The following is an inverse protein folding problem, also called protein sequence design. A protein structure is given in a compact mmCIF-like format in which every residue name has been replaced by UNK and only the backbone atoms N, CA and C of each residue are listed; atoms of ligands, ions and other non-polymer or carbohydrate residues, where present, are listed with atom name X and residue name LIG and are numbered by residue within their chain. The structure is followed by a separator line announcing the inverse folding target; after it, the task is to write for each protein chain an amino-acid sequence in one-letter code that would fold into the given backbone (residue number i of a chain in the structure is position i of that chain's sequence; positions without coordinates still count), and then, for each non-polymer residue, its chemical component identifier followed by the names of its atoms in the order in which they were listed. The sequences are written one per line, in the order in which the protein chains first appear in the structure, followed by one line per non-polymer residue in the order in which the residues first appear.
data_IF_259839732287
#
_entry.id   IF_259839732287
#
_cell.length_a   1.000
_cell.length_b   1.000
_cell.length_c   1.000
_cell.angle_alpha   90.00
_cell.angle_beta   90.00
_cell.angle_gamma   90.00
#
_symmetry.space_group_name_H-M   'P 1'
#
loop_
_entity.id
_entity.type
_entity.pdbx_description
1 polymer ?
#
# COMPACT_ATOMS: atom_id res chain seq x y z
N UNK A 1 -2.50 -5.89 17.28
CA UNK A 1 -2.22 -7.09 15.73
C UNK A 1 -0.68 -7.30 16.11
N UNK A 2 -0.58 -8.55 16.28
CA UNK A 2 1.16 -8.75 15.70
C UNK A 2 1.90 -8.25 14.42
N UNK A 3 2.56 -8.05 14.39
CA UNK A 3 3.06 -7.38 13.22
C UNK A 3 4.21 -8.50 12.96
N UNK A 4 4.30 -9.19 12.16
CA UNK A 4 5.26 -10.35 11.91
C UNK A 4 6.41 -9.36 10.92
N UNK A 5 7.45 -9.39 10.81
CA UNK A 5 8.67 -9.06 10.21
C UNK A 5 8.94 -10.73 9.30
N UNK A 6 8.87 -10.77 8.06
CA UNK A 6 9.31 -11.30 7.35
C UNK A 6 10.46 -11.35 6.31
N UNK A 7 11.10 -12.02 5.98
CA UNK A 7 12.07 -11.86 5.32
C UNK A 7 11.70 -11.58 3.82
N UNK A 8 12.34 -10.28 2.87
CA UNK A 8 12.22 -9.87 1.82
C UNK A 8 12.11 -10.78 0.53
N UNK A 9 13.23 -11.85 0.65
CA UNK A 9 13.16 -12.98 -0.64
C UNK A 9 12.19 -13.93 -0.21
N UNK A 10 11.57 -14.04 0.60
CA UNK A 10 10.10 -15.01 1.22
C UNK A 10 8.86 -14.50 0.98
N UNK A 11 8.86 -12.66 1.07
CA UNK A 11 7.93 -12.17 0.28
C UNK A 11 7.88 -12.16 -1.21
N UNK A 12 9.02 -11.93 -1.57
CA UNK A 12 8.80 -12.40 -3.42
C UNK A 12 8.74 -13.58 -3.80
N UNK A 13 8.91 -14.78 -2.89
CA UNK A 13 8.79 -15.96 -3.20
C UNK A 13 6.73 -16.36 -3.19
N UNK A 14 6.44 -15.81 -2.18
CA UNK A 14 5.08 -16.02 -1.75
C UNK A 14 3.82 -14.99 -3.27
N UNK A 15 4.58 -13.86 -3.39
CA UNK A 15 3.92 -12.98 -4.76
C UNK A 15 4.42 -13.99 -5.92
N UNK A 16 5.45 -14.78 -6.10
CA UNK A 16 5.53 -14.99 -7.59
C UNK A 16 4.20 -16.09 -7.61
N UNK A 17 4.22 -16.92 -6.46
CA UNK A 17 3.05 -17.97 -6.44
C UNK A 17 1.90 -17.44 -6.63
N UNK A 18 1.50 -16.56 -6.11
CA UNK A 18 0.26 -15.34 -6.27
C UNK A 18 0.27 -15.27 -7.19
N UNK A 19 0.70 -14.54 -8.21
CA UNK A 19 0.96 -13.92 -9.85
C UNK A 19 0.76 -14.90 -10.80
N UNK A 20 1.35 -16.80 -10.46
CA UNK A 20 1.12 -17.58 -11.67
C UNK A 20 -0.16 -18.33 -10.94
N UNK A 21 -1.22 -18.01 -9.92
CA UNK A 21 -1.88 -19.12 -9.44
C UNK A 21 -3.29 -18.07 -9.45
N UNK A 22 -3.19 -17.27 -9.51
CA UNK A 22 -4.17 -16.35 -9.37
C UNK A 22 -4.63 -15.68 -10.61
N UNK A 23 -6.09 -15.29 -11.07
CA UNK A 23 -6.35 -13.90 -11.99
C UNK A 23 -6.22 -12.38 -11.43
N UNK A 24 -5.81 -12.56 -10.34
CA UNK A 24 -6.24 -11.42 -9.52
C UNK A 24 -4.92 -11.63 -8.38
N UNK A 25 -3.96 -11.31 -7.93
CA UNK A 25 -2.84 -11.28 -7.30
C UNK A 25 -3.26 -10.54 -6.40
N UNK A 26 -3.37 -10.67 -5.05
CA UNK A 26 -3.82 -9.31 -4.06
C UNK A 26 -2.22 -9.05 -3.84
N UNK A 27 -0.98 -9.73 -3.75
CA UNK A 27 0.45 -9.17 -3.84
C UNK A 27 1.41 -9.76 -4.97
N UNK A 28 2.09 -8.65 -5.31
CA UNK A 28 2.56 -8.83 -6.56
C UNK A 28 4.61 -8.57 -6.32
N UNK A 29 5.11 -9.27 -7.22
CA UNK A 29 6.42 -8.64 -6.91
C UNK A 29 6.67 -7.09 -7.06
N UNK A 30 5.92 -6.85 -7.73
CA UNK A 30 5.75 -5.27 -8.60
C UNK A 30 5.39 -4.51 -6.75
N UNK A 31 4.67 -4.59 -6.40
CA UNK A 31 3.97 -4.12 -5.43
C UNK A 31 4.84 -4.26 -3.69
N UNK A 32 5.66 -5.34 -4.23
CA UNK A 32 7.18 -5.15 -3.03
C UNK A 32 8.38 -4.67 -3.40
N UNK A 33 8.38 -4.23 -4.14
CA UNK A 33 9.04 -3.24 -5.07
C UNK A 33 9.16 -1.81 -4.36
N UNK A 34 8.04 -1.63 -4.97
CA UNK A 34 7.03 -0.31 -4.39
C UNK A 34 7.46 0.11 -2.95
N UNK A 35 7.11 -0.89 -2.56
CA UNK A 35 7.22 -0.35 -0.88
C UNK A 35 8.55 -0.50 -0.56
N UNK A 36 9.57 -1.57 -0.76
CA UNK A 36 11.11 -1.00 -0.75
C UNK A 36 11.88 -0.20 -1.11
N UNK A 37 11.30 0.64 -2.56
CA UNK A 37 11.72 1.79 -3.03
C UNK A 37 11.24 3.03 -2.55
N UNK A 38 9.80 2.77 -1.45
CA UNK A 38 9.27 3.99 -0.81
C UNK A 38 10.04 5.04 -0.70
N UNK A 39 10.71 6.14 -1.65
CA UNK A 39 10.37 7.75 -1.20
C UNK A 39 9.86 8.11 -0.27
N UNK A 40 9.47 8.36 0.92
CA UNK A 40 8.49 9.79 1.38
C UNK A 40 8.90 10.73 1.05
N UNK A 41 7.76 11.19 -0.69
CA UNK A 41 8.09 12.43 -1.59
C UNK A 41 7.51 13.35 -0.64
N UNK A 42 7.96 14.48 0.07
CA UNK A 42 7.14 15.31 0.01
C UNK A 42 6.21 16.09 -0.72
N UNK A 43 5.01 16.16 -1.04
CA UNK A 43 4.21 16.58 -2.07
C UNK A 43 3.85 17.96 -1.57
N UNK A 44 4.03 18.71 -0.62
CA UNK A 44 3.55 19.91 0.13
C UNK A 44 3.55 21.33 -0.88
N UNK A 45 4.79 21.63 -1.51
CA UNK A 45 5.21 21.99 -2.57
C UNK A 45 3.86 22.01 -3.73
N UNK A 46 3.47 20.90 -4.33
CA UNK A 46 2.61 20.44 -5.33
C UNK A 46 1.05 20.94 -5.21
N UNK A 47 0.99 20.72 -4.12
CA UNK A 47 -0.61 20.93 -2.99
C UNK A 47 -0.55 22.11 -2.87
N UNK A 48 0.27 22.98 -2.71
CA UNK A 48 0.13 24.60 -2.84
C UNK A 48 0.08 25.16 -4.13
N UNK A 49 0.40 24.89 -4.97
CA UNK A 49 0.19 25.25 -6.79
C UNK A 49 -0.72 24.67 -6.84
N UNK A 50 -1.21 23.70 -6.94
CA UNK A 50 -2.47 23.02 -7.16
C UNK A 50 -3.85 23.20 -6.69
N UNK A 51 -3.47 24.28 -4.97
CA UNK A 51 -4.82 24.84 -4.76
C UNK A 51 -5.56 23.59 -3.78
N UNK A 52 -4.90 22.62 -3.61
CA UNK A 52 -5.50 21.71 -3.16
C UNK A 52 -4.92 20.84 -1.57
N UNK A 53 -6.05 19.95 -0.91
CA UNK A 53 -5.57 19.87 0.44
C UNK A 53 -5.58 17.97 0.06
N UNK A 54 -4.74 16.93 0.63
CA UNK A 54 -4.68 15.56 0.65
C UNK A 54 -5.27 15.65 1.97
N UNK A 55 -6.22 14.12 1.73
CA UNK A 55 -6.98 13.86 3.22
C UNK A 55 -6.18 12.56 3.94
N UNK A 56 -5.18 13.16 4.97
CA UNK A 56 -4.67 12.53 5.58
C UNK A 56 -4.99 10.44 5.30
N UNK A 57 -4.14 9.42 5.48
CA UNK A 57 -4.42 8.07 5.24
C UNK A 57 -5.19 7.25 6.00
N UNK A 58 -5.70 7.79 7.69
CA UNK A 58 -5.98 7.33 8.62
C UNK A 58 -7.48 7.57 8.34
N UNK A 59 -7.53 9.14 8.03
CA UNK A 59 -9.08 9.57 7.53
C UNK A 59 -10.12 9.03 6.50
N UNK A 60 -8.86 8.58 5.53
CA UNK A 60 -9.01 7.94 4.77
C UNK A 60 -9.87 6.25 4.75
N UNK A 61 -8.86 5.89 5.59
CA UNK A 61 -9.13 4.75 5.90
C UNK A 61 -10.71 4.08 6.73
N UNK A 62 -10.79 5.49 7.58
CA UNK A 62 -11.91 4.98 8.43
C UNK A 62 -13.09 5.04 7.64
N UNK A 63 -13.16 6.13 6.70
CA UNK A 63 -14.09 6.16 6.01
C UNK A 63 -14.38 4.65 5.21
N UNK A 64 -13.84 4.46 4.20
CA UNK A 64 -13.83 3.41 3.41
C UNK A 64 -14.01 1.85 4.71
N UNK A 65 -13.34 1.57 5.81
CA UNK A 65 -13.65 0.43 6.69
C UNK A 65 -14.57 1.08 7.95
N UNK A 66 -14.66 2.34 7.91
CA UNK A 66 -15.83 2.33 9.18
C UNK A 66 -17.46 2.16 8.90
N UNK A 67 -17.37 1.93 7.39
CA UNK A 67 -18.60 1.77 6.76
C UNK A 67 -19.44 0.69 7.14
N UNK A 68 -18.71 -0.88 7.95
CA UNK A 68 -18.89 -1.96 7.83
C UNK A 68 -19.87 -2.54 8.73
N UNK A 69 -20.44 -1.63 9.56
CA UNK A 69 -21.62 -1.83 10.65
C UNK A 69 -22.42 -1.79 10.46
N UNK A 70 -23.01 -1.98 9.59
CA UNK A 70 -24.84 -2.07 9.54
C UNK A 70 -25.39 -3.04 8.72
#
# INVERSE_FOLDING_TARGET
RPFIAVPLPLCRAIAWVMEHTMARPPLTRYAISRIEHEAATDNTEAQDDLGIRFRGVTEGLRQCLGAGDS
#
